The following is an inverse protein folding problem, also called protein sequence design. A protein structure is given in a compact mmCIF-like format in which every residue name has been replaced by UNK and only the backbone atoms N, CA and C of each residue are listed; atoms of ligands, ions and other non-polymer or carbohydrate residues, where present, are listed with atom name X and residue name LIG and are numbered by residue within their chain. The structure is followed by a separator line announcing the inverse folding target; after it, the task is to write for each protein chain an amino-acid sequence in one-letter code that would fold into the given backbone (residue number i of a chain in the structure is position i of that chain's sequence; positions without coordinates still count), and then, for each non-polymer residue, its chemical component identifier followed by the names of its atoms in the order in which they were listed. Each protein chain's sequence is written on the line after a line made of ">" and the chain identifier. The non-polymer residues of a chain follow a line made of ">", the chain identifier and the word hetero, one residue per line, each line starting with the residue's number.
data_IF_581410162061
#
_entry.id   IF_581410162061
#
_cell.length_a   1.000
_cell.length_b   1.000
_cell.length_c   1.000
_cell.angle_alpha   90.00
_cell.angle_beta   90.00
_cell.angle_gamma   90.00
#
_symmetry.space_group_name_H-M   'P 1'
#
loop_
_entity.id
_entity.type
_entity.pdbx_description
1 polymer ?
#
# COMPACT_ATOMS: atom_id res chain seq x y z
N UNK A 1 0.54 21.93 -2.96
CA UNK A 1 0.40 21.32 -2.73
C UNK A 1 0.76 20.39 -3.15
N UNK A 2 0.32 20.43 -2.82
CA UNK A 2 1.17 19.71 -2.57
C UNK A 2 0.79 18.75 -2.94
N UNK A 3 0.89 18.75 -2.66
CA UNK A 3 1.22 18.14 -2.93
C UNK A 3 1.83 16.99 -2.68
N UNK A 4 2.45 16.78 -2.82
CA UNK A 4 2.91 15.27 -2.23
C UNK A 4 2.82 14.82 -1.25
N UNK A 5 2.35 14.68 -0.98
CA UNK A 5 1.70 14.45 -0.08
C UNK A 5 1.65 12.56 -0.38
N UNK A 6 2.25 11.82 -1.08
CA UNK A 6 2.39 10.62 -0.99
C UNK A 6 3.45 10.15 -0.46
N UNK A 7 3.20 9.43 0.42
CA UNK A 7 4.34 7.95 0.55
C UNK A 7 4.29 7.18 -0.23
N UNK A 8 4.67 7.39 -1.57
CA UNK A 8 4.81 6.38 -2.14
C UNK A 8 6.69 5.79 -2.32
N UNK A 9 7.04 4.91 -3.19
CA UNK A 9 8.17 4.35 -3.19
C UNK A 9 9.23 4.66 -4.05
N UNK A 10 8.15 5.03 -4.94
CA UNK A 10 8.90 5.86 -6.32
C UNK A 10 10.13 6.41 -6.06
N UNK A 11 10.12 7.45 -5.08
CA UNK A 11 11.55 8.37 -4.83
C UNK A 11 12.61 7.54 -4.15
N UNK A 12 11.95 6.70 -3.50
CA UNK A 12 13.32 5.78 -2.72
C UNK A 12 13.75 4.26 -3.29
N UNK A 13 13.20 4.01 -4.44
CA UNK A 13 13.70 2.60 -4.90
C UNK A 13 14.95 2.42 -5.42
N UNK A 14 15.91 1.27 -5.20
CA UNK A 14 16.82 1.28 -5.36
C UNK A 14 17.61 0.74 -7.30
N UNK A 15 16.31 -0.27 -7.50
CA UNK A 15 15.91 -1.14 -8.23
C UNK A 15 14.71 -1.46 -8.52
N UNK A 16 14.41 -2.25 -9.93
CA UNK A 16 13.29 -2.41 -10.33
C UNK A 16 11.96 -2.71 -9.14
N UNK A 17 11.01 -2.86 -9.70
CA UNK A 17 9.78 -3.19 -8.72
C UNK A 17 8.53 -3.88 -9.20
N UNK A 18 7.35 -4.21 -8.54
CA UNK A 18 6.68 -4.98 -9.19
C UNK A 18 5.30 -3.69 -8.96
N UNK A 19 4.78 -3.49 -10.08
CA UNK A 19 3.26 -2.51 -10.50
C UNK A 19 2.20 -3.75 -10.44
N UNK A 20 1.25 -3.91 -9.31
CA UNK A 20 0.00 -4.46 -9.21
C UNK A 20 -0.81 -3.83 -9.56
N UNK A 21 -1.18 -2.70 -10.91
CA UNK A 21 -2.29 -1.99 -10.85
C UNK A 21 -2.91 -2.85 -12.31
N UNK A 22 -2.31 -3.62 -12.87
CA UNK A 22 -2.54 -4.08 -13.87
C UNK A 22 -3.64 -5.68 -13.08
N UNK A 23 -2.77 -6.15 -12.03
CA UNK A 23 -3.95 -7.32 -11.12
C UNK A 23 -4.69 -6.58 -10.44
N UNK A 24 -4.87 -5.41 -9.98
CA UNK A 24 -5.80 -4.51 -9.80
C UNK A 24 -7.03 -4.30 -10.42
N UNK A 25 -6.88 -4.02 -11.36
CA UNK A 25 -7.46 -3.87 -12.98
C UNK A 25 -8.33 -5.32 -12.82
N UNK A 26 -7.35 -6.22 -12.87
CA UNK A 26 -8.11 -7.56 -13.21
C UNK A 26 -9.06 -8.15 -12.13
N UNK A 27 -8.86 -7.93 -10.96
CA UNK A 27 -9.63 -8.27 -9.53
C UNK A 27 -11.02 -7.27 -10.12
N UNK A 28 -10.73 -6.11 -10.17
CA UNK A 28 -12.14 -5.43 -10.66
C UNK A 28 -13.05 -5.88 -11.10
N UNK A 29 -12.24 -6.36 -12.74
CA UNK A 29 -13.44 -6.82 -14.00
C UNK A 29 -13.56 -8.18 -13.95
N UNK A 30 -12.93 -9.20 -13.31
CA UNK A 30 -13.48 -10.32 -12.81
C UNK A 30 -14.86 -10.32 -11.47
N UNK A 31 -14.81 -8.74 -10.21
CA UNK A 31 -15.92 -8.28 -9.85
C UNK A 31 -17.28 -8.07 -10.97
N UNK A 32 -16.54 -7.58 -11.35
CA UNK A 32 -17.72 -6.73 -12.50
C UNK A 32 -18.42 -7.87 -13.58
N UNK A 33 -17.67 -8.56 -13.86
CA UNK A 33 -17.91 -10.11 -14.25
C UNK A 33 -18.91 -11.13 -13.42
N UNK A 34 -18.79 -10.69 -12.15
CA UNK A 34 -19.57 -11.72 -11.56
C UNK A 34 -18.66 -12.91 -10.98
N UNK A 35 -17.39 -13.27 -10.90
CA UNK A 35 -16.70 -14.21 -10.88
C UNK A 35 -16.00 -14.15 -9.11
N UNK A 36 -16.08 -12.44 -8.96
CA UNK A 36 -15.57 -13.04 -7.59
C UNK A 36 -16.82 -11.83 -6.79
N UNK A 37 -17.16 -12.31 -5.52
CA UNK A 37 -17.92 -11.23 -5.24
C UNK A 37 -17.24 -10.36 -3.76
N UNK A 38 -17.87 -9.50 -3.78
CA UNK A 38 -17.68 -8.45 -2.83
C UNK A 38 -17.30 -8.77 -1.31
N UNK A 39 -17.66 -9.95 -0.76
CA UNK A 39 -17.12 -10.53 0.34
C UNK A 39 -15.91 -10.77 0.01
N UNK A 40 -15.73 -11.72 -0.95
CA UNK A 40 -14.11 -11.99 -1.09
C UNK A 40 -13.27 -10.74 -1.01
N UNK A 41 -13.51 -9.55 -1.28
CA UNK A 41 -12.28 -8.59 -2.19
C UNK A 41 -12.57 -7.67 -0.97
N UNK A 42 -13.72 -7.27 0.00
CA UNK A 42 -13.60 -6.30 0.96
C UNK A 42 -13.64 -7.07 2.31
N UNK A 43 -12.41 -7.64 2.17
CA UNK A 43 -11.94 -8.91 3.18
C UNK A 43 -10.73 -8.55 4.12
N UNK A 44 -10.69 -6.74 4.16
CA UNK A 44 -8.76 -6.23 4.73
C UNK A 44 -9.31 -7.12 6.30
N UNK A 45 -8.11 -7.66 6.78
CA UNK A 45 -8.02 -8.33 8.36
C UNK A 45 -8.37 -6.48 9.03
N UNK A 46 -8.33 -6.93 10.30
CA UNK A 46 -8.68 -6.21 11.39
C UNK A 46 -7.33 -5.22 11.71
N UNK A 47 -6.30 -5.36 11.43
CA UNK A 47 -5.06 -4.99 11.74
C UNK A 47 -4.77 -4.00 10.50
N UNK A 48 -5.05 -4.93 9.43
CA UNK A 48 -4.65 -3.87 7.91
C UNK A 48 -5.69 -2.17 8.14
N UNK A 49 -6.89 -2.58 8.63
CA UNK A 49 -8.02 -1.54 8.95
C UNK A 49 -7.88 -0.54 9.82
N UNK A 50 -6.87 -1.36 10.70
CA UNK A 50 -6.52 -0.16 12.05
C UNK A 50 -5.52 0.52 11.19
N UNK A 51 -4.27 0.15 10.96
CA UNK A 51 -3.35 0.52 10.19
C UNK A 51 -3.74 1.93 9.09
N UNK A 52 -4.57 1.46 8.48
CA UNK A 52 -5.19 2.45 7.72
C UNK A 52 -5.68 3.86 8.17
N UNK A 53 -6.27 3.39 9.13
CA UNK A 53 -6.73 4.55 10.04
C UNK A 53 -5.68 5.47 10.74
N UNK A 54 -4.73 4.90 11.05
CA UNK A 54 -3.74 5.38 11.71
C UNK A 54 -2.36 5.99 11.27
N UNK A 55 -2.13 5.05 10.02
CA UNK A 55 -0.93 5.23 9.35
C UNK A 55 -1.11 5.59 7.61
N UNK A 56 -2.28 5.07 7.67
CA UNK A 56 -2.91 5.48 6.05
C UNK A 56 -2.57 7.11 5.52
N UNK A 57 -2.32 7.19 4.27
CA UNK A 57 -2.39 8.07 3.44
C UNK A 57 -3.16 8.09 2.65
N UNK A 58 -4.56 9.51 2.94
CA UNK A 58 -5.43 9.35 1.96
C UNK A 58 -5.01 9.46 0.16
N UNK A 59 -6.08 8.68 -0.08
CA UNK A 59 -5.55 8.36 -1.91
C UNK A 59 -6.17 9.38 -2.49
N UNK A 60 -5.77 9.57 -3.37
CA UNK A 60 -6.58 10.83 -4.69
C UNK A 60 -7.79 10.17 -5.70
N UNK A 61 -7.85 9.21 -5.38
CA UNK A 61 -9.14 8.61 -5.93
C UNK A 61 -10.31 7.94 -5.06
N UNK A 62 -11.73 7.76 -5.88
CA UNK A 62 -12.25 6.81 -4.55
C UNK A 62 -12.12 5.23 -4.52
N UNK A 63 -12.92 4.86 -3.53
CA UNK A 63 -12.83 3.14 -3.56
C UNK A 63 -13.19 2.52 -4.33
N UNK A 64 -12.99 1.65 -5.49
CA UNK A 64 -13.60 1.07 -6.28
C UNK A 64 -14.62 0.17 -6.08
N UNK A 65 -14.49 0.11 -4.84
CA UNK A 65 -15.67 -1.14 -4.32
C UNK A 65 -17.22 -0.08 -4.08
N UNK A 66 -16.80 0.88 -3.08
CA UNK A 66 -18.01 1.31 -1.99
C UNK A 66 -18.01 3.03 -2.38
N UNK A 67 -17.32 3.36 -3.75
CA UNK A 67 -16.96 4.80 -4.45
C UNK A 67 -17.38 5.86 -3.53
N UNK A 68 -16.74 5.86 -2.21
CA UNK A 68 -16.71 6.74 -1.05
C UNK A 68 -15.06 7.14 -1.40
N UNK A 69 -14.97 8.47 -0.99
CA UNK A 69 -13.90 9.41 -0.31
C UNK A 69 -12.83 8.51 0.61
N UNK A 70 -13.20 7.42 0.66
CA UNK A 70 -12.23 6.82 2.40
C UNK A 70 -11.16 6.32 1.67
N UNK A 71 -10.09 5.81 0.68
CA UNK A 71 -9.24 4.83 0.24
C UNK A 71 -8.07 5.60 0.94
N UNK A 72 -7.41 5.06 1.62
CA UNK A 72 -6.12 5.61 1.15
C UNK A 72 -5.17 4.15 1.31
N UNK A 73 -3.56 4.61 1.23
CA UNK A 73 -2.81 3.64 1.15
C UNK A 73 -2.07 3.92 2.32
N UNK A 74 -1.58 2.72 2.29
CA UNK A 74 -0.38 2.21 3.59
C UNK A 74 0.88 1.47 3.14
N UNK A 75 1.71 1.82 3.49
CA UNK A 75 3.07 1.84 2.90
C UNK A 75 4.35 1.00 4.25
N UNK A 76 4.32 -0.40 3.76
CA UNK A 76 4.80 -1.51 4.61
C UNK A 76 6.37 -1.55 4.22
N UNK A 77 7.07 -1.53 5.20
CA UNK A 77 8.55 -2.19 5.09
C UNK A 77 8.59 -3.47 5.83
N UNK A 78 9.57 -4.51 5.19
CA UNK A 78 10.26 -5.59 5.49
C UNK A 78 11.17 -5.86 5.49
N UNK A 79 11.98 -5.86 6.48
CA UNK A 79 13.78 -6.71 6.12
C UNK A 79 14.29 -6.45 7.52
N UNK A 80 15.80 -6.49 7.36
CA UNK A 80 16.37 -6.47 8.80
C UNK A 80 16.43 -5.29 9.75
N UNK A 81 16.27 -5.60 10.93
CA UNK A 81 16.04 -4.84 12.33
C UNK A 81 14.89 -3.83 11.76
N UNK A 82 14.14 -4.62 11.10
CA UNK A 82 12.74 -4.19 11.18
C UNK A 82 11.40 -4.75 11.95
N UNK A 83 10.50 -4.62 12.16
CA UNK A 83 8.93 -5.82 13.15
C UNK A 83 9.17 -6.83 12.43
N UNK A 84 8.56 -7.80 12.62
CA UNK A 84 8.36 -9.09 11.99
C UNK A 84 7.43 -8.96 10.87
N UNK A 85 6.64 -8.31 11.24
CA UNK A 85 4.90 -8.32 10.77
C UNK A 85 4.93 -6.55 10.14
N UNK A 86 6.16 -6.35 9.77
CA UNK A 86 6.12 -5.05 9.21
C UNK A 86 6.54 -3.45 9.88
N UNK A 87 6.95 -2.69 9.12
CA UNK A 87 6.98 -1.31 9.71
C UNK A 87 5.94 -0.74 8.69
N UNK A 88 4.89 -0.07 9.55
CA UNK A 88 4.36 0.75 8.99
C UNK A 88 4.89 2.30 8.86
N UNK A 89 5.37 2.53 7.61
CA UNK A 89 5.95 3.69 7.65
C UNK A 89 4.92 5.30 7.40
N UNK A 90 5.20 6.27 7.92
CA UNK A 90 4.18 7.10 7.49
C UNK A 90 5.06 8.44 6.85
N UNK A 91 6.14 8.46 7.08
CA UNK A 91 6.84 9.73 7.22
C UNK A 91 7.71 9.26 5.70
N UNK A 92 8.03 10.47 4.79
CA UNK A 92 9.54 10.62 3.82
C UNK A 92 10.87 10.08 4.70
N UNK A 93 10.77 11.28 5.47
CA UNK A 93 12.15 11.17 6.55
C UNK A 93 12.61 9.84 7.37
N UNK A 94 11.45 9.47 7.28
CA UNK A 94 11.48 7.56 8.03
C UNK A 94 11.66 6.66 6.90
N UNK A 95 10.83 6.73 5.53
CA UNK A 95 11.59 6.08 4.20
C UNK A 95 12.62 6.42 3.95
N UNK A 96 13.37 7.51 3.90
CA UNK A 96 14.89 7.59 3.37
C UNK A 96 15.98 7.17 4.35
N UNK A 97 15.44 7.10 5.94
CA UNK A 97 16.02 6.63 6.50
C UNK A 97 16.51 4.55 6.60
N UNK A 98 15.51 4.52 6.12
CA UNK A 98 15.93 2.90 5.59
C UNK A 98 16.20 2.85 4.35
N UNK A 99 15.81 3.73 3.66
CA UNK A 99 16.70 3.58 2.14
C UNK A 99 18.08 3.74 2.00
N UNK A 100 18.98 4.43 2.93
CA UNK A 100 20.21 4.71 3.32
C UNK A 100 20.74 3.63 3.88
N UNK A 101 20.15 3.01 4.55
CA UNK A 101 20.54 1.23 4.66
C UNK A 101 21.57 1.04 4.16
N UNK A 102 22.49 -0.27 4.12
CA UNK A 102 23.42 -1.13 3.46
C UNK A 102 22.30 -2.41 3.25
N UNK A 103 21.72 -2.58 4.30
CA UNK A 103 20.92 -3.87 4.29
C UNK A 103 19.50 -3.77 2.88
N UNK A 104 19.26 -4.66 2.62
CA UNK A 104 17.98 -4.65 1.63
C UNK A 104 16.61 -5.06 2.34
N UNK A 105 15.65 -4.08 2.38
CA UNK A 105 14.13 -4.51 2.81
C UNK A 105 13.29 -4.22 1.58
N UNK A 106 12.05 -5.07 1.75
CA UNK A 106 11.09 -4.86 0.98
C UNK A 106 10.26 -3.69 1.41
N UNK A 107 9.69 -2.81 0.15
CA UNK A 107 8.17 -1.96 0.44
C UNK A 107 7.05 -2.56 0.01
N UNK A 108 6.04 -2.31 0.24
CA UNK A 108 5.16 -3.02 -0.05
C UNK A 108 4.13 -1.40 -0.20
N UNK A 109 2.91 -1.12 -0.93
CA UNK A 109 2.11 0.01 -0.54
C UNK A 109 0.73 -0.70 -1.05
N UNK A 110 -0.01 -1.06 0.22
CA UNK A 110 -1.42 -1.76 0.07
C UNK A 110 -2.60 -0.07 -0.43
N UNK A 111 -3.51 0.03 -0.83
CA UNK A 111 -4.67 0.91 -0.80
C UNK A 111 -5.52 -0.23 0.19
N UNK A 112 -6.47 0.68 0.90
CA UNK A 112 -7.12 -0.33 1.78
C UNK A 112 -8.48 1.22 2.09
N UNK A 113 -9.83 0.42 1.92
CA UNK A 113 -10.65 1.34 2.27
C UNK A 113 -11.21 0.94 3.63
N UNK A 114 -11.21 1.53 4.80
CA UNK A 114 -12.01 1.21 6.18
C UNK A 114 -12.95 1.36 6.23
N UNK A 115 -14.00 1.84 5.31
CA UNK A 115 -15.34 2.16 4.90
C UNK A 115 -15.88 0.35 4.50
N UNK A 116 -15.01 0.30 3.83
CA UNK A 116 -15.89 -1.32 3.03
C UNK A 116 -15.20 -2.47 3.19
N UNK A 117 -13.66 -2.36 3.35
CA UNK A 117 -12.35 -3.31 3.82
C UNK A 117 -11.86 -3.72 2.94
N UNK A 118 -12.49 -3.14 1.53
CA UNK A 118 -11.46 -2.94 0.19
C UNK A 118 -9.79 -3.06 0.28
N UNK A 119 -9.26 -3.63 -0.16
CA UNK A 119 -7.63 -4.25 0.15
C UNK A 119 -7.52 -4.57 -1.11
N UNK A 120 -6.14 -3.83 -1.90
CA UNK A 120 -4.82 -4.31 -3.11
C UNK A 120 -4.17 -4.26 -2.90
N UNK A 121 -2.81 -4.93 -2.92
CA UNK A 121 -1.28 -4.43 -3.34
C UNK A 121 -1.24 -3.25 -4.50
N UNK A 122 -0.54 -2.23 -5.05
CA UNK A 122 -0.21 -1.72 -6.23
C UNK A 122 0.79 -1.18 -6.30
N UNK A 123 1.98 -1.58 -5.44
CA UNK A 123 3.26 -2.06 -5.70
C UNK A 123 3.91 -2.21 -4.51
N UNK A 124 5.25 -3.14 -5.44
CA UNK A 124 6.28 -3.88 -3.90
C UNK A 124 7.80 -3.41 -5.09
N UNK A 125 8.60 -2.76 -3.87
CA UNK A 125 9.89 -2.31 -4.43
C UNK A 125 11.03 -2.79 -3.48
N UNK A 126 12.68 -2.98 -3.97
CA UNK A 126 13.34 -3.07 -2.65
C UNK A 126 14.02 -1.71 -2.91
N UNK A 127 14.46 -1.76 -1.30
CA UNK A 127 14.74 -0.62 0.06
C UNK A 127 16.04 -0.68 0.25
N UNK A 128 16.75 0.04 0.01
CA UNK A 128 18.38 0.28 0.61
C UNK A 128 19.17 -0.89 -0.53
N UNK A 129 20.51 -0.92 0.54
CA UNK A 129 21.29 -2.02 -0.31
C UNK A 129 22.40 -0.60 -1.14
N UNK A 130 22.64 0.43 -0.50
CA UNK A 130 23.59 1.03 -1.08
C UNK A 130 24.78 0.55 -0.46
#
# INVERSE_FOLDING_TARGET
>A
MTARTKLGLQHVATSGGIDYRLAREATLAAFRDGDLSREQLCDAQRELVRNAEFCGTPASRDCPMCEQPTLVEVTYVFGPRLPKHGRCVTSDREMDRIASRKSVSTGYVDEVCPACRWNHLTESRAIGGN
#
